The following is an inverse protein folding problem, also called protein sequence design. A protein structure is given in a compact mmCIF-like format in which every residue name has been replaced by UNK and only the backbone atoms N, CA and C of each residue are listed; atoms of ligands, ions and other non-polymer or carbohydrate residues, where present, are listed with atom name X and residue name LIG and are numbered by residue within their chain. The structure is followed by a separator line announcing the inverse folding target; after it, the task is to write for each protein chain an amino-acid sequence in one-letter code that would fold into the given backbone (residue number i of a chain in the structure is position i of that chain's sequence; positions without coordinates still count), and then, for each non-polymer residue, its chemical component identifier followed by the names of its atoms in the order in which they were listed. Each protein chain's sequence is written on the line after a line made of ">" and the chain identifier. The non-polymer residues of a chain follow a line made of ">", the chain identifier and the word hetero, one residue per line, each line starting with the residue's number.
data_IF_651355062809
#
_entry.id   IF_651355062809
#
_cell.length_a   1.000
_cell.length_b   1.000
_cell.length_c   1.000
_cell.angle_alpha   90.00
_cell.angle_beta   90.00
_cell.angle_gamma   90.00
#
_symmetry.space_group_name_H-M   'P 1'
#
loop_
_entity.id
_entity.type
_entity.pdbx_description
1 polymer ?
#
# COMPACT_ATOMS: atom_id res chain seq x y z
N UNK A 1 -28.37 18.29 83.41
CA UNK A 1 -28.95 17.99 81.91
C UNK A 1 -27.25 17.08 81.19
N UNK A 2 -27.25 15.94 81.00
CA UNK A 2 -26.14 15.43 80.85
C UNK A 2 -25.96 15.31 79.83
N UNK A 3 -24.99 15.80 78.95
CA UNK A 3 -24.59 15.88 77.23
C UNK A 3 -23.81 14.21 77.18
N UNK A 4 -25.03 13.47 76.33
CA UNK A 4 -25.07 12.39 75.39
C UNK A 4 -23.40 12.61 74.43
N UNK A 5 -22.64 12.38 75.02
CA UNK A 5 -21.77 12.50 72.71
C UNK A 5 -21.85 11.36 72.33
N UNK A 6 -22.77 11.64 70.75
CA UNK A 6 -22.79 10.43 69.82
C UNK A 6 -21.85 10.44 69.06
N UNK A 7 -20.68 9.13 69.02
CA UNK A 7 -19.73 8.94 68.63
C UNK A 7 -20.35 7.89 67.17
N UNK A 8 -20.01 8.72 65.75
CA UNK A 8 -20.61 7.83 64.30
C UNK A 8 -19.14 7.43 64.31
N UNK A 9 -19.41 5.64 64.09
CA UNK A 9 -18.75 4.63 63.34
C UNK A 9 -18.91 4.68 62.07
N UNK A 10 -17.72 5.17 61.36
CA UNK A 10 -18.06 4.50 60.25
C UNK A 10 -17.13 3.72 59.58
N UNK A 11 -17.44 2.23 58.96
CA UNK A 11 -16.97 0.91 58.64
C UNK A 11 -16.90 1.44 57.27
N UNK A 12 -15.50 1.57 56.34
CA UNK A 12 -15.24 1.12 55.17
C UNK A 12 -15.41 -0.20 54.93
N UNK A 13 -16.18 -0.82 54.11
CA UNK A 13 -16.01 -2.08 53.49
C UNK A 13 -14.91 -1.87 52.14
N UNK A 14 -14.15 -2.77 52.27
CA UNK A 14 -13.74 -2.57 50.56
C UNK A 14 -14.04 -3.52 49.84
N UNK A 15 -14.82 -3.12 48.62
CA UNK A 15 -15.71 -3.82 47.22
C UNK A 15 -14.33 -3.94 46.80
N UNK A 16 -13.56 -5.10 46.55
CA UNK A 16 -12.52 -5.13 45.48
C UNK A 16 -13.77 -5.58 43.93
N UNK A 17 -13.47 -3.94 43.40
CA UNK A 17 -14.53 -4.72 42.09
C UNK A 17 -12.95 -4.69 41.07
N UNK A 18 -13.51 -6.35 40.86
CA UNK A 18 -12.42 -6.64 39.48
C UNK A 18 -13.04 -6.35 38.37
N UNK A 19 -13.08 -4.87 38.16
CA UNK A 19 -13.12 -4.94 36.60
C UNK A 19 -12.24 -5.58 35.53
N UNK A 20 -12.42 -6.94 34.71
CA UNK A 20 -12.21 -7.09 33.93
C UNK A 20 -12.53 -6.01 32.65
N UNK A 21 -11.24 -5.40 32.87
CA UNK A 21 -11.07 -4.30 31.46
C UNK A 21 -10.71 -5.60 29.88
N UNK A 22 -11.19 -5.70 29.40
CA UNK A 22 -11.38 -6.56 28.40
C UNK A 22 -10.49 -5.85 27.55
N UNK A 23 -9.45 -5.85 27.32
CA UNK A 23 -8.24 -5.63 26.55
C UNK A 23 -8.28 -6.12 25.36
N UNK A 24 -9.05 -5.06 23.85
CA UNK A 24 -9.01 -5.65 22.48
C UNK A 24 -7.77 -6.27 22.34
N UNK A 25 -7.38 -7.59 22.05
CA UNK A 25 -6.45 -8.34 21.73
C UNK A 25 -6.55 -7.76 20.47
N UNK A 26 -5.39 -7.00 19.59
CA UNK A 26 -5.45 -6.75 18.62
C UNK A 26 -5.44 -8.22 17.92
N UNK A 27 -6.38 -8.38 17.49
CA UNK A 27 -6.49 -8.90 16.10
C UNK A 27 -6.14 -8.29 14.90
N UNK A 28 -4.86 -7.89 14.86
CA UNK A 28 -4.31 -7.45 13.79
C UNK A 28 -5.17 -7.61 12.78
N UNK A 29 -5.62 -7.02 11.72
CA UNK A 29 -7.00 -7.20 11.04
C UNK A 29 -6.87 -8.17 10.27
N UNK A 30 -7.44 -9.14 10.25
CA UNK A 30 -8.18 -9.81 8.44
C UNK A 30 -7.87 -9.26 7.26
N UNK A 31 -7.41 -9.50 6.16
CA UNK A 31 -7.19 -9.03 5.09
C UNK A 31 -8.69 -9.32 4.78
N UNK A 32 -8.86 -8.29 3.53
CA UNK A 32 -10.18 -8.17 2.85
C UNK A 32 -10.93 -9.17 2.39
N UNK A 33 -9.52 -10.14 1.86
CA UNK A 33 -10.38 -11.58 1.41
C UNK A 33 -10.06 -12.75 2.16
N UNK A 34 -10.44 -14.25 2.32
CA UNK A 34 -10.13 -14.87 3.20
C UNK A 34 -10.21 -16.66 2.30
N UNK A 35 -10.36 -16.36 1.10
CA UNK A 35 -10.85 -18.10 0.20
C UNK A 35 -10.10 -18.19 -0.47
N UNK A 36 -8.82 -17.50 -1.31
CA UNK A 36 -8.11 -17.76 -1.91
C UNK A 36 -6.53 -18.73 -1.65
N UNK A 37 -5.71 -18.98 -2.47
CA UNK A 37 -4.38 -19.99 -2.78
C UNK A 37 -3.49 -19.74 -1.21
N UNK A 38 -3.46 -18.88 -0.41
CA UNK A 38 -2.40 -18.03 0.07
C UNK A 38 -3.01 -18.80 1.61
N UNK A 39 -1.65 -19.10 2.03
CA UNK A 39 -1.82 -19.81 3.28
C UNK A 39 -1.66 -18.97 5.05
N UNK A 40 -2.47 -18.99 6.14
CA UNK A 40 -2.66 -18.06 7.00
C UNK A 40 -1.65 -18.63 8.11
N UNK A 41 -0.67 -17.45 8.29
CA UNK A 41 0.52 -17.11 9.24
C UNK A 41 1.74 -17.44 8.45
N UNK A 42 1.84 -17.31 6.90
CA UNK A 42 2.58 -16.99 6.30
C UNK A 42 2.69 -15.78 5.84
N UNK A 43 3.99 -15.29 5.78
CA UNK A 43 4.18 -14.39 4.55
C UNK A 43 4.56 -14.91 3.43
N UNK A 44 3.94 -14.11 2.19
CA UNK A 44 3.58 -14.73 0.90
C UNK A 44 3.98 -13.46 0.06
N UNK A 45 5.19 -13.47 -0.83
CA UNK A 45 5.47 -12.82 -2.25
C UNK A 45 6.08 -12.91 -3.48
N UNK A 46 4.98 -13.05 -4.01
CA UNK A 46 4.83 -13.49 -5.57
C UNK A 46 5.14 -12.60 -6.85
N UNK A 47 6.54 -12.55 -7.31
CA UNK A 47 6.40 -12.04 -8.44
C UNK A 47 6.26 -12.05 -10.07
N UNK A 48 4.96 -12.14 -9.77
CA UNK A 48 4.36 -12.05 -11.01
C UNK A 48 4.71 -12.08 -12.10
N UNK A 49 5.19 -13.47 -12.96
CA UNK A 49 5.95 -13.21 -14.25
C UNK A 49 4.92 -12.65 -15.50
N UNK A 50 4.66 -11.43 -15.69
CA UNK A 50 3.87 -10.80 -16.71
C UNK A 50 5.44 -10.75 -17.79
N UNK A 51 6.48 -10.95 -18.03
CA UNK A 51 7.60 -10.97 -18.90
C UNK A 51 8.17 -9.71 -19.04
N UNK A 52 8.00 -8.48 -19.73
CA UNK A 52 8.52 -7.24 -19.33
C UNK A 52 7.50 -6.75 -18.53
N UNK A 53 8.03 -5.45 -17.63
CA UNK A 53 7.19 -4.87 -16.59
C UNK A 53 7.25 -5.74 -15.52
N UNK A 54 7.50 -4.82 -14.00
CA UNK A 54 7.14 -5.15 -13.01
C UNK A 54 5.67 -5.37 -12.05
N UNK A 55 5.46 -6.17 -11.62
CA UNK A 55 4.60 -7.00 -10.93
C UNK A 55 4.45 -7.74 -9.99
N UNK A 56 4.49 -7.48 -8.14
CA UNK A 56 4.88 -8.14 -7.15
C UNK A 56 3.25 -7.92 -6.08
N UNK A 57 2.82 -9.21 -5.74
CA UNK A 57 1.70 -9.26 -5.14
C UNK A 57 2.55 -10.11 -3.87
N UNK A 58 2.41 -9.31 -2.06
CA UNK A 58 2.79 -9.51 -0.83
C UNK A 58 1.17 -9.74 -0.34
N UNK A 59 1.21 -11.36 0.27
CA UNK A 59 0.57 -11.54 1.23
C UNK A 59 0.45 -11.58 2.71
N UNK A 60 0.41 -11.08 3.74
CA UNK A 60 0.84 -10.87 4.97
C UNK A 60 -0.13 -12.20 5.58
N UNK A 61 0.37 -12.07 6.89
CA UNK A 61 0.08 -13.29 7.58
C UNK A 61 -1.39 -13.50 8.01
N UNK A 62 -2.05 -12.16 8.14
CA UNK A 62 -3.72 -12.14 8.08
C UNK A 62 -4.48 -11.96 6.64
N UNK A 63 -3.41 -12.60 6.04
CA UNK A 63 -4.33 -12.21 4.57
C UNK A 63 -4.39 -10.38 4.09
N UNK A 64 -3.28 -9.38 4.35
CA UNK A 64 -3.39 -8.13 3.90
C UNK A 64 -2.66 -8.26 2.78
N UNK A 65 -3.32 -7.57 2.03
CA UNK A 65 -2.73 -7.92 0.90
C UNK A 65 -1.64 -6.75 -0.07
N UNK A 66 -1.11 -6.62 -0.56
CA UNK A 66 -0.43 -5.25 -1.50
C UNK A 66 -0.04 -5.79 -2.91
N UNK A 67 0.06 -5.11 -3.93
CA UNK A 67 0.14 -5.00 -5.16
C UNK A 67 1.03 -4.10 -5.21
N UNK A 68 2.79 -4.50 -5.16
CA UNK A 68 3.95 -3.31 -6.07
C UNK A 68 4.31 -3.53 -7.53
N UNK A 69 3.88 -2.51 -8.37
CA UNK A 69 3.58 -2.36 -9.53
C UNK A 69 2.85 -3.20 -10.15
N UNK A 70 2.40 -3.06 -11.43
CA UNK A 70 1.36 -3.12 -12.57
C UNK A 70 1.21 -3.16 -13.84
N UNK A 71 3.00 -3.17 -14.25
CA UNK A 71 3.18 -3.19 -15.55
C UNK A 71 2.42 -3.45 -16.47
N UNK A 72 2.90 -2.84 -17.77
CA UNK A 72 2.43 -3.23 -19.11
C UNK A 72 3.99 -3.13 -20.23
N UNK A 73 4.00 -3.81 -21.33
CA UNK A 73 4.83 -4.11 -22.14
C UNK A 73 4.29 -2.94 -23.37
N UNK A 74 3.26 -2.65 -24.02
CA UNK A 74 2.92 -1.28 -24.78
C UNK A 74 1.27 -0.50 -23.86
N UNK A 75 1.85 0.35 -24.72
CA UNK A 75 1.03 1.26 -24.32
C UNK A 75 -0.85 0.66 -24.82
N UNK A 76 -1.07 0.66 -25.80
CA UNK A 76 -2.27 -0.21 -25.94
C UNK A 76 -2.44 -1.37 -25.73
N UNK A 77 -2.07 -2.27 -24.81
CA UNK A 77 -2.30 -3.22 -24.50
C UNK A 77 -3.20 -3.63 -23.03
N UNK A 78 -3.87 -4.63 -22.42
CA UNK A 78 -4.12 -5.08 -21.17
C UNK A 78 -3.69 -6.27 -20.90
N UNK A 79 -2.61 -7.03 -21.68
CA UNK A 79 -2.51 -8.59 -21.83
C UNK A 79 -1.64 -8.78 -20.41
N UNK A 80 -0.81 -7.74 -19.94
CA UNK A 80 0.21 -8.12 -18.40
C UNK A 80 -0.97 -7.56 -17.23
N UNK A 81 -2.17 -6.75 -17.32
CA UNK A 81 -2.97 -6.41 -16.72
C UNK A 81 -3.56 -7.78 -16.06
N UNK A 82 -4.17 -8.66 -17.10
CA UNK A 82 -5.07 -9.70 -17.49
C UNK A 82 -4.56 -11.15 -16.99
N UNK A 83 -3.45 -11.12 -17.51
CA UNK A 83 -2.12 -12.06 -16.32
C UNK A 83 -2.47 -12.04 -14.66
N UNK A 84 -1.80 -10.58 -14.74
CA UNK A 84 -1.89 -10.04 -13.02
C UNK A 84 -3.29 -9.99 -12.59
N UNK A 85 -4.40 -10.01 -13.05
CA UNK A 85 -5.77 -10.02 -12.46
C UNK A 85 -5.99 -11.39 -11.92
N UNK A 86 -5.54 -12.29 -12.64
CA UNK A 86 -5.76 -14.08 -12.81
C UNK A 86 -5.29 -14.85 -11.80
N UNK A 87 -4.10 -13.88 -11.91
CA UNK A 87 -3.19 -14.52 -10.71
C UNK A 87 -3.58 -14.00 -9.32
N UNK A 88 -3.73 -12.46 -9.23
CA UNK A 88 -4.12 -12.70 -8.13
C UNK A 88 -5.69 -12.82 -7.19
N UNK A 89 -6.95 -13.21 -8.02
CA UNK A 89 -7.91 -13.51 -7.97
C UNK A 89 -7.48 -15.15 -7.87
N UNK A 90 -6.53 -15.66 -8.37
CA UNK A 90 -6.51 -17.09 -7.64
C UNK A 90 -5.93 -17.21 -6.20
N UNK A 91 -4.94 -16.57 -5.91
CA UNK A 91 -3.98 -16.42 -4.75
C UNK A 91 -5.19 -15.43 -3.78
N UNK A 92 -5.43 -14.18 -3.70
CA UNK A 92 -6.54 -14.24 -2.53
C UNK A 92 -7.83 -14.34 -2.70
N UNK A 93 -8.40 -14.87 -3.47
CA UNK A 93 -9.83 -15.55 -3.82
C UNK A 93 -11.12 -14.15 -4.02
N UNK A 94 -10.62 -13.45 -3.75
CA UNK A 94 -11.61 -12.01 -4.30
C UNK A 94 -10.89 -11.12 -4.91
N UNK A 95 -11.41 -10.07 -5.29
CA UNK A 95 -11.02 -8.62 -6.15
C UNK A 95 -10.51 -7.53 -5.44
N UNK A 96 -10.19 -7.86 -4.18
CA UNK A 96 -9.78 -7.01 -3.67
C UNK A 96 -8.32 -6.54 -2.48
N UNK A 97 -7.63 -5.58 -2.81
CA UNK A 97 -6.40 -4.97 -2.62
C UNK A 97 -6.41 -4.17 -1.13
N UNK A 98 -5.92 -4.43 -0.21
CA UNK A 98 -5.65 -3.48 1.23
C UNK A 98 -4.59 -2.34 0.54
N UNK A 99 -3.31 -2.61 -0.16
CA UNK A 99 -2.62 -1.79 -0.76
C UNK A 99 -2.24 -1.79 -2.06
N UNK A 100 -2.09 -0.68 -2.77
CA UNK A 100 -1.17 -0.56 -4.05
C UNK A 100 0.39 0.31 -4.01
N UNK A 101 1.68 0.05 -4.03
CA UNK A 101 2.75 1.34 -4.34
C UNK A 101 2.65 1.19 -5.66
N UNK A 102 2.89 2.13 -6.32
CA UNK A 102 3.63 2.32 -7.84
C UNK A 102 4.97 2.91 -7.28
N UNK A 103 5.84 2.21 -7.84
CA UNK A 103 7.43 2.97 -7.80
C UNK A 103 7.47 4.02 -8.66
N UNK A 104 6.99 3.97 -9.54
CA UNK A 104 6.85 5.65 -10.89
C UNK A 104 6.16 5.13 -11.78
N UNK A 105 6.09 6.55 -12.26
CA UNK A 105 4.84 6.52 -13.88
C UNK A 105 5.62 5.95 -14.71
N UNK A 106 6.15 5.20 -14.88
CA UNK A 106 6.53 4.25 -16.45
C UNK A 106 5.76 3.84 -16.70
N UNK A 107 5.48 3.37 -18.23
CA UNK A 107 4.63 2.19 -18.48
C UNK A 107 4.27 0.99 -17.94
N UNK A 108 6.08 0.19 -17.93
CA UNK A 108 6.33 -1.28 -17.38
C UNK A 108 5.94 -1.13 -15.64
N UNK A 109 5.79 -0.16 -14.88
CA UNK A 109 5.52 -0.59 -13.43
C UNK A 109 3.77 0.46 -13.35
N UNK A 110 3.51 1.18 -13.89
CA UNK A 110 2.00 1.48 -13.48
C UNK A 110 1.12 1.06 -14.97
N UNK A 111 1.82 1.14 -16.37
CA UNK A 111 0.72 0.56 -17.15
C UNK A 111 0.09 2.15 -17.92
N UNK A 112 -1.13 1.99 -18.74
CA UNK A 112 -1.65 3.19 -19.23
C UNK A 112 -2.79 3.24 -19.22
N UNK A 113 -3.36 4.50 -18.96
CA UNK A 113 -4.28 4.94 -18.53
C UNK A 113 -5.16 4.58 -19.79
N UNK A 114 -6.55 3.72 -19.70
CA UNK A 114 -7.67 3.76 -20.82
C UNK A 114 -7.51 2.55 -22.08
N UNK A 115 -5.69 1.73 -21.07
CA UNK A 115 -5.44 0.40 -22.06
C UNK A 115 -5.37 -0.90 -20.50
N UNK A 116 -4.19 -0.53 -20.28
CA UNK A 116 -3.59 -1.86 -19.50
C UNK A 116 -3.35 -1.15 -18.15
N UNK A 117 -2.31 -2.06 -16.76
CA UNK A 117 -1.36 -2.15 -15.54
C UNK A 117 -2.84 -1.61 -15.24
N UNK A 118 -2.74 -0.94 -13.89
CA UNK A 118 -3.51 -0.63 -12.43
C UNK A 118 -5.12 0.04 -13.25
N UNK A 119 -4.75 1.03 -14.49
CA UNK A 119 -6.27 1.35 -14.96
C UNK A 119 -6.86 -0.06 -15.05
N UNK A 120 -6.60 -1.14 -15.97
CA UNK A 120 -7.41 -2.04 -16.36
C UNK A 120 -7.58 -3.14 -14.88
N UNK A 121 -6.90 -2.85 -13.86
CA UNK A 121 -7.41 -3.67 -12.97
C UNK A 121 -8.83 -3.26 -12.11
N UNK A 122 -8.80 -2.28 -12.16
CA UNK A 122 -10.21 -1.04 -11.12
C UNK A 122 -11.12 -0.66 -12.34
N UNK A 123 -10.73 -0.46 -13.70
CA UNK A 123 -12.04 -0.09 -14.15
C UNK A 123 -12.45 -1.55 -15.04
N UNK A 124 -11.66 -2.20 -14.96
CA UNK A 124 -11.92 -3.10 -16.00
C UNK A 124 -12.45 -5.06 -15.64
N UNK A 125 -11.73 -4.95 -13.87
CA UNK A 125 -11.44 -6.34 -13.74
C UNK A 125 -12.00 -6.22 -12.14
N UNK A 126 -12.81 -5.06 -12.03
CA UNK A 126 -13.90 -4.90 -10.65
C UNK A 126 -13.07 -5.35 -9.51
N UNK A 127 -11.06 -4.70 -9.64
CA UNK A 127 -10.44 -4.94 -8.89
C UNK A 127 -11.16 -3.41 -7.16
N UNK A 128 -11.25 -3.58 -5.76
CA UNK A 128 -11.27 -2.52 -5.52
C UNK A 128 -9.71 -2.31 -4.55
N UNK A 129 -9.19 -1.24 -4.19
CA UNK A 129 -8.20 -0.66 -3.75
C UNK A 129 -8.11 -0.17 -2.52
N UNK A 130 -7.67 -0.27 -1.02
CA UNK A 130 -8.13 0.59 0.00
C UNK A 130 -7.26 1.63 -0.41
N UNK A 131 -5.77 1.56 -0.36
CA UNK A 131 -5.04 2.80 -0.36
C UNK A 131 -4.22 2.77 -1.34
N UNK A 132 -3.44 3.37 -2.33
CA UNK A 132 -2.56 3.58 -3.04
C UNK A 132 -1.48 4.69 -3.11
N UNK A 133 -0.15 4.30 -2.41
CA UNK A 133 0.97 4.76 -2.78
C UNK A 133 1.70 5.33 -3.94
N UNK A 134 1.83 6.51 -4.11
CA UNK A 134 2.53 6.68 -5.22
C UNK A 134 3.47 8.31 -5.11
N UNK A 135 5.09 8.49 -5.55
CA UNK A 135 5.56 8.77 -5.62
C UNK A 135 4.70 10.70 -5.67
N UNK A 136 5.54 11.93 -4.88
CA UNK A 136 5.16 12.74 -5.41
C UNK A 136 5.28 13.59 -6.91
N UNK A 137 3.79 13.40 -7.59
CA UNK A 137 3.63 13.87 -8.83
C UNK A 137 3.08 15.28 -9.06
N UNK A 138 2.95 15.99 -7.62
CA UNK A 138 2.86 17.31 -7.99
C UNK A 138 3.70 18.33 -7.55
N UNK A 139 4.95 18.51 -6.85
CA UNK A 139 6.25 18.98 -6.82
C UNK A 139 7.49 18.39 -7.16
N UNK A 140 7.68 16.73 -7.75
CA UNK A 140 8.60 16.70 -8.20
C UNK A 140 7.83 15.89 -9.76
N UNK A 141 8.62 16.64 -10.57
CA UNK A 141 8.34 16.69 -12.24
C UNK A 141 8.98 16.02 -13.14
N UNK A 142 10.07 16.39 -13.35
CA UNK A 142 11.37 16.21 -13.75
C UNK A 142 11.33 16.19 -15.63
N UNK A 143 11.27 15.27 -16.18
CA UNK A 143 11.01 14.93 -17.69
C UNK A 143 9.65 14.23 -17.16
N UNK A 144 8.40 15.17 -17.48
CA UNK A 144 7.09 14.28 -17.90
C UNK A 144 7.12 13.65 -19.53
N UNK A 145 6.74 12.25 -19.10
CA UNK A 145 6.28 11.84 -20.17
C UNK A 145 4.41 11.90 -20.08
N UNK A 146 4.20 11.07 -21.51
CA UNK A 146 2.82 10.71 -22.08
C UNK A 146 1.91 9.84 -20.71
N UNK A 147 2.69 8.85 -20.37
CA UNK A 147 2.23 7.90 -19.43
C UNK A 147 1.97 9.07 -18.17
N UNK A 148 3.27 9.70 -17.48
CA UNK A 148 2.59 10.38 -16.25
C UNK A 148 1.51 11.05 -16.56
N UNK A 149 1.86 11.89 -17.32
CA UNK A 149 0.42 13.58 -17.97
C UNK A 149 -1.32 12.44 -17.46
N UNK A 150 -0.87 11.54 -18.31
CA UNK A 150 -2.42 10.81 -17.88
C UNK A 150 -2.62 10.21 -16.88
N UNK A 151 -1.79 9.36 -16.57
CA UNK A 151 -1.89 8.93 -14.85
C UNK A 151 -2.00 9.84 -13.79
N UNK A 152 -1.25 11.35 -13.52
CA UNK A 152 -1.86 12.24 -12.73
C UNK A 152 -2.90 13.03 -12.97
N UNK A 153 -3.71 13.00 -14.23
CA UNK A 153 -4.93 13.74 -14.66
C UNK A 153 -6.06 12.74 -14.21
N UNK A 154 -5.40 11.12 -14.46
CA UNK A 154 -6.41 9.92 -13.97
C UNK A 154 -6.55 10.10 -12.58
N UNK A 155 -5.54 10.19 -11.69
CA UNK A 155 -5.27 10.50 -10.24
C UNK A 155 -6.15 11.65 -9.42
N UNK A 156 -6.15 12.23 -10.33
CA UNK A 156 -6.41 14.04 -9.75
C UNK A 156 -7.94 13.84 -10.07
N UNK A 157 -8.40 13.42 -11.08
CA UNK A 157 -10.00 13.01 -11.39
C UNK A 157 -10.66 11.75 -10.98
N UNK A 158 -11.04 11.43 -12.00
CA UNK A 158 -11.79 9.87 -11.89
C UNK A 158 -11.26 8.75 -10.86
N UNK A 159 -10.11 8.89 -11.14
CA UNK A 159 -8.93 7.66 -10.67
C UNK A 159 -9.19 7.75 -9.13
N UNK A 160 -9.29 9.51 -8.39
CA UNK A 160 -8.96 9.32 -7.33
C UNK A 160 -10.08 8.89 -6.11
N UNK A 161 -11.21 8.58 -6.26
CA UNK A 161 -11.86 7.93 -5.67
C UNK A 161 -12.17 6.17 -5.55
N UNK A 162 -11.04 5.69 -6.89
CA UNK A 162 -11.50 4.28 -6.77
C UNK A 162 -9.90 4.35 -6.31
N UNK A 163 -8.89 4.57 -6.64
CA UNK A 163 -7.60 3.81 -6.14
C UNK A 163 -7.12 5.13 -4.61
N UNK A 164 -7.64 6.23 -4.17
CA UNK A 164 -7.21 6.26 -2.78
C UNK A 164 -6.07 7.00 -2.63
N UNK A 165 -5.38 7.60 -3.63
CA UNK A 165 -3.92 7.84 -4.03
C UNK A 165 -3.26 8.52 -2.81
N UNK A 166 -2.14 8.53 -1.96
CA UNK A 166 -1.19 8.88 -1.03
C UNK A 166 -0.06 9.09 -1.36
N UNK A 167 -0.01 10.28 -1.07
CA UNK A 167 2.02 10.43 -1.37
C UNK A 167 2.91 9.28 -0.24
N UNK A 168 3.66 9.01 -0.75
CA UNK A 168 4.64 7.92 -0.20
C UNK A 168 5.20 8.90 0.63
N UNK A 169 6.18 8.20 1.85
CA UNK A 169 6.91 8.68 2.61
C UNK A 169 7.70 7.88 3.11
N UNK A 170 9.10 8.26 3.40
CA UNK A 170 9.96 7.71 4.37
C UNK A 170 9.30 7.58 5.45
N UNK A 171 9.59 5.43 5.88
CA UNK A 171 9.51 5.25 7.01
C UNK A 171 8.17 3.72 6.96
N UNK A 172 8.14 3.09 7.94
CA UNK A 172 7.18 2.01 7.87
C UNK A 172 5.60 1.82 8.61
N UNK A 173 4.99 3.87 8.07
CA UNK A 173 3.36 3.70 9.16
C UNK A 173 2.52 4.12 8.10
N UNK A 174 2.87 3.67 6.54
CA UNK A 174 1.77 3.63 5.87
C UNK A 174 0.98 2.79 5.37
N UNK A 175 1.89 1.48 5.20
CA UNK A 175 1.33 0.24 5.14
C UNK A 175 1.69 -0.91 6.17
N UNK A 176 0.62 -1.41 6.42
CA UNK A 176 0.03 -2.62 7.36
C UNK A 176 -0.46 -3.95 7.03
N UNK A 177 0.37 -4.77 6.78
CA UNK A 177 0.49 -6.54 6.50
C UNK A 177 0.09 -7.21 7.34
N UNK A 178 -0.11 -7.02 8.42
CA UNK A 178 -0.06 -7.29 9.94
C UNK A 178 0.99 -8.05 10.85
N UNK A 179 0.71 -8.28 11.44
CA UNK A 179 1.65 -8.77 12.94
C UNK A 179 3.12 -9.47 12.11
N UNK A 180 4.11 -8.85 12.95
CA UNK A 180 5.47 -9.14 12.61
C UNK A 180 5.68 -8.65 11.12
N UNK A 181 5.14 -8.17 10.27
CA UNK A 181 5.96 -7.65 8.65
C UNK A 181 6.14 -6.23 9.08
N UNK A 182 7.46 -5.75 8.77
CA UNK A 182 7.67 -4.61 8.48
C UNK A 182 7.45 -4.22 6.44
N UNK A 183 6.35 -3.25 6.21
CA UNK A 183 6.78 -2.30 5.10
C UNK A 183 7.54 -1.10 5.28
N UNK A 184 8.50 -0.64 5.02
CA UNK A 184 9.45 0.21 4.95
C UNK A 184 10.08 1.21 4.36
N UNK A 185 9.65 2.28 3.40
CA UNK A 185 9.53 3.06 2.35
C UNK A 185 11.21 3.53 2.76
N UNK A 186 12.29 3.28 2.31
CA UNK A 186 13.45 3.83 2.38
C UNK A 186 14.10 5.13 1.25
N UNK A 187 13.22 5.09 0.57
CA UNK A 187 13.51 5.86 -0.70
C UNK A 187 12.23 6.65 -1.37
N UNK A 188 11.78 7.81 -1.90
CA UNK A 188 11.44 7.76 -2.65
C UNK A 188 11.03 9.45 -3.18
N UNK A 189 10.86 9.96 -4.36
CA UNK A 189 11.62 11.06 -4.80
C UNK A 189 13.23 11.47 -4.96
N UNK A 190 13.39 10.31 -5.13
CA UNK A 190 15.11 11.26 -5.02
C UNK A 190 15.81 11.35 -3.60
N UNK A 191 15.14 11.03 -2.69
CA UNK A 191 15.48 11.24 -1.34
C UNK A 191 16.27 11.93 -0.61
N UNK A 192 15.76 13.43 -0.73
CA UNK A 192 17.32 14.25 -0.74
C UNK A 192 18.00 14.76 -1.46
N UNK A 193 18.09 13.79 -2.58
CA UNK A 193 19.75 13.77 -3.79
C UNK A 193 18.67 14.98 -4.50
N UNK A 194 17.80 14.95 -4.38
CA UNK A 194 17.24 15.60 -6.45
C UNK A 194 15.71 16.80 -5.45
N UNK A 195 16.02 17.63 -5.73
CA UNK A 195 15.24 19.41 -5.47
C UNK A 195 13.69 18.98 -6.17
N UNK A 196 12.50 19.18 -5.69
CA UNK A 196 11.25 19.60 -6.48
C UNK A 196 11.36 20.46 -7.14
N UNK A 197 10.79 20.36 -8.58
CA UNK A 197 10.65 21.21 -9.21
C UNK A 197 9.88 20.50 -10.73
N UNK A 198 9.91 21.33 -11.87
CA UNK A 198 9.44 20.76 -13.59
C UNK A 198 10.88 21.12 -14.17
N UNK A 199 11.33 20.00 -14.70
CA UNK A 199 13.06 20.09 -15.14
C UNK A 199 12.66 19.76 -17.03
N UNK A 200 11.89 19.47 -17.36
CA UNK A 200 11.71 20.01 -19.34
C UNK A 200 12.22 20.45 -19.80
N UNK A 201 12.98 21.76 -19.48
CA UNK A 201 13.37 22.43 -20.82
C UNK A 201 15.53 22.31 -20.09
N UNK A 202 16.05 21.32 -19.03
CA UNK A 202 16.93 21.41 -18.85
C UNK A 202 17.72 20.23 -19.84
N UNK A 203 19.12 20.52 -19.85
CA UNK A 203 19.79 19.80 -20.25
C UNK A 203 19.65 18.27 -20.69
N UNK A 204 19.48 18.57 -19.08
CA UNK A 204 19.51 16.81 -18.31
C UNK A 204 18.88 16.94 -16.91
N UNK A 205 17.05 16.62 -17.63
CA UNK A 205 16.29 16.67 -16.36
C UNK A 205 16.57 15.42 -15.36
N UNK A 206 15.91 15.16 -14.34
CA UNK A 206 16.01 14.04 -13.78
C UNK A 206 14.81 12.92 -14.30
N UNK A 207 15.05 12.10 -14.93
CA UNK A 207 14.12 10.63 -15.49
C UNK A 207 13.02 10.36 -13.93
N UNK A 208 12.17 10.16 -14.79
CA UNK A 208 10.95 9.34 -13.84
C UNK A 208 11.52 8.17 -12.75
N UNK A 209 12.44 7.40 -13.28
CA UNK A 209 13.11 6.61 -12.37
C UNK A 209 13.79 7.31 -11.32
N UNK A 210 14.38 8.45 -11.41
CA UNK A 210 15.13 8.68 -10.46
C UNK A 210 14.12 9.25 -9.25
N UNK A 211 12.66 9.43 -9.09
CA UNK A 211 11.27 9.26 -8.04
C UNK A 211 10.86 8.26 -7.60
N UNK A 212 11.72 7.24 -8.16
CA UNK A 212 10.77 5.86 -7.65
C UNK A 212 10.66 5.34 -6.32
N UNK A 213 9.66 4.88 -6.08
CA UNK A 213 9.74 4.27 -4.56
C UNK A 213 10.35 2.84 -4.30
N UNK A 214 11.56 3.29 -3.73
CA UNK A 214 11.89 1.97 -2.83
C UNK A 214 11.63 1.42 -1.12
N UNK A 215 11.34 0.04 -1.15
CA UNK A 215 10.93 -0.48 0.35
C UNK A 215 11.79 -1.95 0.89
N UNK A 216 11.86 -1.72 1.88
CA UNK A 216 12.34 -3.18 2.52
C UNK A 216 11.54 -3.49 3.49
N UNK A 217 10.91 -4.57 3.18
CA UNK A 217 9.96 -6.07 3.84
C UNK A 217 10.69 -6.74 4.71
N UNK A 218 10.17 -6.68 5.61
CA UNK A 218 10.61 -7.24 6.67
C UNK A 218 9.78 -8.60 7.27
N UNK A 219 10.15 -9.65 7.75
CA UNK A 219 9.49 -10.66 8.40
C UNK A 219 10.21 -11.96 9.31
N UNK A 220 10.15 -11.79 11.02
CA UNK A 220 11.40 -11.85 11.45
C UNK A 220 12.84 -11.86 11.38
N UNK A 221 13.43 -12.65 10.59
CA UNK A 221 15.05 -12.32 10.37
C UNK A 221 15.42 -12.48 8.84
N UNK A 222 14.17 -12.49 8.01
CA UNK A 222 14.01 -12.06 6.65
C UNK A 222 13.49 -10.86 6.35
N UNK A 223 14.81 -10.52 5.40
CA UNK A 223 14.35 -8.61 4.84
C UNK A 223 14.60 -9.33 3.01
N UNK A 224 13.95 -8.26 2.37
CA UNK A 224 14.09 -7.97 0.79
C UNK A 224 13.23 -6.96 0.56
N UNK A 225 14.77 -6.05 -0.09
CA UNK A 225 14.37 -4.99 -1.35
C UNK A 225 13.71 -5.35 -2.04
N UNK A 226 12.42 -3.80 -2.22
CA UNK A 226 11.78 -3.65 -3.96
C UNK A 226 12.10 -2.32 -4.19
N UNK A 227 11.57 -2.41 -5.18
CA UNK A 227 11.41 -1.19 -5.97
C UNK A 227 11.78 -1.24 -7.42
N UNK A 228 11.44 0.12 -8.13
CA UNK A 228 11.30 0.39 -9.71
C UNK A 228 12.23 1.32 -10.19
#
# INVERSE_FOLDING_TARGET
>A
MKNTKLTLVIRFFSIAILIFVSMPSPVAGAGACGTGTWTPGNLEIHHINIGQGDATLIVGPGGKSLLFDAGESNWNSSAKAQIIASYMETVLGCTSLDYVVISHFHLDHIGYVGYGGLWYLVEKQGFSVGTTLVRDYNSYLGDVSGTFTNWKGYLEGAGNARLNPVTAVDGAGQVDLGSGVTFNIVAHDGNGAIIAGRFNGDASPPSENDYSIGAVLSYGAFDEWIGG
#
